data_IF_940859568019
#
_entry.id   IF_940859568019
#
_cell.length_a   1.000
_cell.length_b   1.000
_cell.length_c   1.000
_cell.angle_alpha   90.00
_cell.angle_beta   90.00
_cell.angle_gamma   90.00
#
_symmetry.space_group_name_H-M   'P 1'
#
loop_
_entity.id
_entity.type
_entity.pdbx_description
1 polymer ?
#
# COMPACT_ATOMS: atom_id res chain seq x y z
N UNK A 1 2.12 37.89 -24.15
CA UNK A 1 2.52 36.65 -23.45
C UNK A 1 3.58 36.34 -24.26
N UNK A 2 4.63 36.82 -23.77
CA UNK A 2 5.94 36.33 -24.36
C UNK A 2 6.46 34.80 -24.46
N UNK A 3 7.32 34.31 -25.33
CA UNK A 3 7.39 32.82 -25.86
C UNK A 3 7.65 32.10 -24.71
N UNK A 4 8.57 32.85 -23.73
CA UNK A 4 8.45 32.06 -21.95
C UNK A 4 7.22 31.98 -21.74
N UNK A 5 6.44 32.97 -21.29
CA UNK A 5 5.30 32.69 -20.62
C UNK A 5 4.18 31.61 -21.20
N UNK A 6 4.42 31.80 -22.48
CA UNK A 6 3.36 30.18 -23.11
C UNK A 6 4.60 29.11 -22.86
N UNK A 7 5.81 28.92 -23.06
CA UNK A 7 6.26 27.79 -22.72
C UNK A 7 5.64 26.98 -21.38
N UNK A 8 6.15 28.34 -20.11
CA UNK A 8 5.89 27.94 -18.72
C UNK A 8 4.45 27.29 -18.66
N UNK A 9 3.58 27.97 -19.37
CA UNK A 9 2.15 27.65 -19.43
C UNK A 9 1.62 26.39 -20.11
N UNK A 10 2.46 25.89 -21.13
CA UNK A 10 2.52 24.19 -21.33
C UNK A 10 2.93 23.62 -20.49
N UNK A 11 4.11 23.48 -20.18
CA UNK A 11 4.68 22.34 -19.16
C UNK A 11 4.11 22.68 -17.65
N UNK A 12 3.42 23.59 -17.28
CA UNK A 12 2.31 22.98 -16.33
C UNK A 12 1.54 22.59 -16.72
N UNK A 13 0.63 22.75 -17.46
CA UNK A 13 -0.95 22.40 -18.08
C UNK A 13 0.04 20.64 -18.32
N UNK A 14 0.96 20.33 -19.35
CA UNK A 14 1.61 18.94 -19.27
C UNK A 14 1.45 18.01 -17.76
N UNK A 15 2.43 18.90 -16.42
CA UNK A 15 2.51 18.36 -15.56
C UNK A 15 0.94 18.13 -14.76
N UNK A 16 0.37 18.78 -14.95
CA UNK A 16 -1.09 19.19 -14.04
C UNK A 16 -1.83 17.52 -15.15
N UNK A 17 -1.75 17.64 -15.91
CA UNK A 17 -2.70 16.30 -17.06
C UNK A 17 -2.01 14.97 -16.07
N UNK A 18 -0.45 14.73 -16.66
CA UNK A 18 0.03 13.85 -15.78
C UNK A 18 -0.15 13.53 -14.10
N UNK A 19 -0.40 14.32 -13.40
CA UNK A 19 -0.79 14.40 -12.44
C UNK A 19 -2.10 13.92 -12.38
N UNK A 20 -2.99 14.28 -12.70
CA UNK A 20 -4.58 14.03 -13.18
C UNK A 20 -4.49 12.41 -13.13
N UNK A 21 -4.02 12.15 -14.30
CA UNK A 21 -4.00 10.72 -15.11
C UNK A 21 -3.52 9.98 -13.88
N UNK A 22 -2.12 10.45 -13.16
CA UNK A 22 -1.78 9.49 -12.43
C UNK A 22 -2.62 9.26 -11.12
N UNK A 23 -3.21 10.47 -10.49
CA UNK A 23 -4.55 10.09 -9.15
C UNK A 23 -5.61 9.50 -9.56
N UNK A 24 -5.91 9.51 -11.14
CA UNK A 24 -6.92 8.47 -11.18
C UNK A 24 -6.68 7.07 -11.72
N UNK A 25 -5.34 6.67 -12.40
CA UNK A 25 -4.86 5.27 -12.10
C UNK A 25 -4.67 4.21 -11.07
N UNK A 26 -4.27 5.58 -10.01
CA UNK A 26 -3.87 4.87 -8.40
C UNK A 26 -5.36 5.43 -7.44
N UNK A 27 -6.06 5.07 -8.21
CA UNK A 27 -7.30 5.52 -7.22
C UNK A 27 -8.11 3.84 -6.93
N UNK A 28 -7.11 3.33 -6.01
CA UNK A 28 -7.40 2.04 -5.88
C UNK A 28 -8.58 1.83 -4.79
N UNK A 29 -9.61 2.02 -4.97
CA UNK A 29 -10.73 2.27 -4.22
C UNK A 29 -11.47 0.94 -3.86
N UNK A 30 -10.98 0.33 -3.21
CA UNK A 30 -11.34 -0.68 -2.31
C UNK A 30 -10.16 -1.49 -1.66
N UNK A 31 -10.16 -0.91 -0.18
CA UNK A 31 -9.03 -1.15 0.63
C UNK A 31 -9.54 -2.71 0.96
N UNK A 32 -8.86 -3.59 0.83
CA UNK A 32 -8.99 -4.92 1.28
C UNK A 32 -8.98 -5.66 3.02
N UNK A 33 -10.67 -5.75 3.08
CA UNK A 33 -10.35 -5.88 4.65
C UNK A 33 -11.23 -7.09 4.15
N UNK A 34 -9.67 -8.30 4.60
CA UNK A 34 -10.46 -9.75 4.80
C UNK A 34 -11.42 -10.13 6.27
N UNK A 35 -11.91 -10.76 5.80
CA UNK A 35 -13.32 -11.24 6.48
C UNK A 35 -12.19 -11.87 7.65
N UNK A 36 -12.78 -11.99 9.11
CA UNK A 36 -12.41 -12.75 9.84
C UNK A 36 -12.08 -14.57 9.33
N UNK A 37 -10.99 -14.95 9.79
CA UNK A 37 -10.85 -16.17 9.24
C UNK A 37 -10.55 -16.39 7.28
N UNK A 38 -10.57 -15.44 7.10
CA UNK A 38 -9.90 -15.67 5.77
C UNK A 38 -8.28 -15.50 5.35
N UNK A 39 -8.45 -16.31 4.78
CA UNK A 39 -6.30 -16.63 4.11
C UNK A 39 -5.72 -14.70 3.49
N UNK A 40 -4.59 -14.64 4.11
CA UNK A 40 -4.15 -13.62 3.58
C UNK A 40 -3.95 -14.08 2.20
N UNK A 41 -3.84 -13.05 1.44
CA UNK A 41 -3.50 -12.91 0.17
C UNK A 41 -2.34 -12.54 -0.31
N UNK A 42 -0.95 -13.30 -1.12
CA UNK A 42 0.29 -12.97 -1.18
C UNK A 42 0.72 -13.70 -1.02
N UNK A 43 2.71 -13.21 -0.60
CA UNK A 43 3.74 -14.10 0.06
C UNK A 43 3.74 -13.57 1.13
N UNK A 44 4.27 -14.20 2.56
CA UNK A 44 4.50 -13.66 3.95
C UNK A 44 5.93 -12.58 3.47
N UNK A 45 6.12 -12.01 4.73
CA UNK A 45 7.05 -11.34 5.18
C UNK A 45 6.94 -11.92 6.63
N UNK A 46 7.70 -12.97 6.66
CA UNK A 46 8.08 -13.15 8.12
C UNK A 46 9.16 -12.20 9.06
N UNK A 47 8.18 -11.69 10.16
CA UNK A 47 8.72 -10.78 10.99
C UNK A 47 8.98 -11.51 12.36
N UNK A 48 10.31 -10.77 13.40
CA UNK A 48 10.62 -11.74 14.48
C UNK A 48 10.00 -10.80 15.48
N UNK A 49 9.24 -10.14 15.56
CA UNK A 49 8.18 -9.44 16.33
C UNK A 49 7.12 -10.34 16.40
N UNK A 50 6.03 -9.97 17.82
CA UNK A 50 4.82 -10.47 17.85
C UNK A 50 3.98 -9.28 17.51
N UNK A 51 2.92 -10.19 17.00
CA UNK A 51 1.49 -8.91 17.46
C UNK A 51 0.90 -8.64 18.06
N UNK A 52 0.09 -7.90 19.04
CA UNK A 52 -0.57 -7.79 19.71
C UNK A 52 -2.04 -6.68 19.42
N UNK A 53 -2.16 -6.39 18.29
CA UNK A 53 -3.61 -5.45 18.02
C UNK A 53 -3.18 -4.14 17.85
N UNK A 54 -2.68 -3.54 16.61
CA UNK A 54 -2.93 -2.15 16.32
C UNK A 54 -1.27 -1.55 15.65
N UNK A 55 -0.91 -0.67 15.21
CA UNK A 55 0.20 -0.05 14.57
C UNK A 55 1.53 -0.26 15.34
N UNK A 56 2.46 -0.95 14.59
CA UNK A 56 3.87 -1.41 15.06
C UNK A 56 4.92 -0.57 14.19
N UNK A 57 5.87 -0.71 14.39
CA UNK A 57 7.09 -0.45 13.64
C UNK A 57 8.10 -1.63 13.36
N UNK A 58 9.22 -2.06 12.70
CA UNK A 58 8.01 -1.14 10.88
C UNK A 58 7.71 -0.91 9.91
N UNK A 59 7.80 -0.32 9.10
CA UNK A 59 6.71 -0.73 7.97
C UNK A 59 7.16 -1.70 7.20
N UNK A 60 6.55 -3.08 7.68
CA UNK A 60 6.90 -4.45 7.05
C UNK A 60 6.73 -4.47 5.36
N UNK A 61 5.36 -4.08 5.14
CA UNK A 61 4.64 -4.18 4.34
C UNK A 61 5.44 -3.17 2.61
N UNK A 62 6.78 -2.41 3.11
CA UNK A 62 7.47 -1.77 2.09
C UNK A 62 7.98 -2.60 0.98
N UNK A 63 8.65 -4.01 1.04
CA UNK A 63 8.98 -4.54 0.15
C UNK A 63 8.01 -4.75 -1.24
N UNK A 64 6.59 -4.72 -0.83
CA UNK A 64 6.08 -4.61 -1.82
C UNK A 64 5.60 -3.49 -2.92
N UNK A 65 5.92 -2.48 -2.45
CA UNK A 65 6.03 -1.46 -3.28
C UNK A 65 7.32 -1.13 -3.95
N UNK A 66 8.16 -2.47 -3.91
CA UNK A 66 9.84 -2.31 -4.02
C UNK A 66 10.07 -3.40 -5.47
N UNK A 67 8.85 -4.52 -5.01
CA UNK A 67 8.75 -5.53 -6.09
C UNK A 67 7.49 -5.81 -6.92
N UNK A 68 6.62 -4.91 -6.54
CA UNK A 68 5.33 -5.22 -6.93
C UNK A 68 4.61 -6.33 -7.03
N UNK A 69 4.99 -6.68 -5.84
CA UNK A 69 4.41 -8.08 -5.06
C UNK A 69 3.33 -8.67 -4.10
N UNK A 70 2.26 -8.71 -3.82
CA UNK A 70 1.40 -8.72 -3.15
C UNK A 70 1.78 -9.79 -2.18
N UNK A 71 2.10 -8.97 -0.51
CA UNK A 71 2.41 -9.09 0.73
C UNK A 71 1.49 -9.19 1.55
N UNK A 72 1.39 -9.97 2.57
CA UNK A 72 1.06 -10.07 4.15
C UNK A 72 2.35 -10.30 5.35
N UNK A 73 2.28 -9.82 6.33
CA UNK A 73 3.13 -9.89 7.11
C UNK A 73 2.62 -11.21 8.37
N UNK A 74 3.91 -12.20 8.55
CA UNK A 74 3.45 -13.03 9.57
C UNK A 74 4.11 -12.92 10.97
N UNK A 75 3.65 -12.88 12.00
CA UNK A 75 4.65 -12.60 12.98
C UNK A 75 4.99 -13.73 14.02
N UNK A 76 5.81 -13.30 14.63
CA UNK A 76 6.82 -14.55 15.68
C UNK A 76 5.44 -15.20 16.45
N UNK A 77 4.24 -15.02 16.96
CA UNK A 77 3.17 -15.51 17.78
C UNK A 77 2.30 -15.87 16.74
N UNK A 78 2.48 -16.49 15.22
CA UNK A 78 2.02 -17.15 14.58
C UNK A 78 0.47 -16.37 13.83
N UNK A 79 0.47 -14.99 14.32
CA UNK A 79 -0.53 -14.41 13.50
C UNK A 79 0.21 -13.54 12.44
N UNK A 80 -1.41 -13.20 11.46
CA UNK A 80 -0.80 -12.42 10.09
C UNK A 80 -1.59 -11.25 10.20
N UNK A 81 -1.40 -10.35 9.25
CA UNK A 81 -1.77 -8.96 9.13
C UNK A 81 -1.81 -8.64 7.41
N UNK A 82 -2.65 -8.22 6.71
CA UNK A 82 -2.80 -8.08 5.48
C UNK A 82 -1.90 -6.66 4.83
N UNK A 83 -1.17 -6.45 4.00
CA UNK A 83 -0.79 -5.42 3.67
C UNK A 83 -1.73 -5.01 2.83
N UNK A 84 -1.73 -3.67 2.61
CA UNK A 84 -2.58 -3.01 1.42
C UNK A 84 -2.86 -3.59 0.18
N UNK A 85 -3.77 -3.75 -0.58
CA UNK A 85 -3.54 -4.20 -2.12
C UNK A 85 -2.96 -3.54 -2.55
N UNK A 86 -1.91 -4.06 -4.24
CA UNK A 86 -0.69 -3.33 -4.87
C UNK A 86 -2.00 -1.93 -5.49
N UNK A 87 -1.45 -0.77 -5.97
CA UNK A 87 -0.36 -0.50 -5.58
C UNK A 87 0.14 -0.15 -4.49
N UNK A 88 -0.61 0.06 -3.76
CA UNK A 88 -0.10 0.39 -2.05
C UNK A 88 1.00 -0.38 -1.46
N UNK A 89 1.09 -0.43 -0.44
CA UNK A 89 2.63 -0.52 0.44
C UNK A 89 2.30 -0.25 2.26
N UNK A 90 1.16 0.00 2.57
CA UNK A 90 0.83 0.44 4.02
C UNK A 90 0.88 -0.87 4.64
N UNK A 91 0.81 -1.14 5.86
CA UNK A 91 1.16 -1.74 7.24
C UNK A 91 -0.31 -1.97 7.24
N UNK A 92 -1.70 -1.93 5.78
CA UNK A 92 -3.05 -1.37 6.30
C UNK A 92 -3.64 -2.86 7.72
N UNK A 93 -3.38 -3.72 7.43
CA UNK A 93 -3.71 -5.05 8.26
C UNK A 93 -3.70 -4.66 9.38
N UNK A 94 -2.42 -4.33 10.21
CA UNK A 94 -1.65 -4.15 11.49
C UNK A 94 -2.52 -2.85 11.74
N UNK A 95 -2.42 -1.82 10.59
CA UNK A 95 -2.88 -0.84 11.55
C UNK A 95 -4.71 -0.30 11.38
N UNK A 96 -5.07 -1.56 10.77
CA UNK A 96 -6.46 -1.93 11.10
C UNK A 96 -6.56 -2.17 12.75
N UNK A 97 -5.82 -3.47 13.17
CA UNK A 97 -6.35 -4.13 13.73
C UNK A 97 -7.27 -5.24 13.13
N UNK A 98 -6.96 -5.49 12.03
CA UNK A 98 -7.37 -6.63 10.97
C UNK A 98 -6.43 -8.04 10.62
N UNK A 99 -6.89 -8.93 11.59
CA UNK A 99 -5.78 -10.51 11.17
C UNK A 99 -6.60 -11.39 10.02
N UNK A 100 -5.73 -12.04 9.27
CA UNK A 100 -6.33 -12.87 8.55
C UNK A 100 -5.49 -14.13 8.65
N UNK A 101 -5.53 -15.56 8.18
CA UNK A 101 -5.27 -17.27 8.46
C UNK A 101 -3.58 -16.71 7.09
N UNK A 102 -2.71 -17.32 8.19
CA UNK A 102 -1.46 -17.19 7.08
C UNK A 102 -1.49 -18.16 5.86
#
# INVERSE_FOLDING_TARGET
MNTFQKATAITIAIIAVVLGYDSFVHSDGTEFKPEPDQMCEGDPIEVEYPYYGGMLSPHACQPQCDDGKQRYVLYSNGKATQCQKIPGCLDWGEDQGVTCLP
#
